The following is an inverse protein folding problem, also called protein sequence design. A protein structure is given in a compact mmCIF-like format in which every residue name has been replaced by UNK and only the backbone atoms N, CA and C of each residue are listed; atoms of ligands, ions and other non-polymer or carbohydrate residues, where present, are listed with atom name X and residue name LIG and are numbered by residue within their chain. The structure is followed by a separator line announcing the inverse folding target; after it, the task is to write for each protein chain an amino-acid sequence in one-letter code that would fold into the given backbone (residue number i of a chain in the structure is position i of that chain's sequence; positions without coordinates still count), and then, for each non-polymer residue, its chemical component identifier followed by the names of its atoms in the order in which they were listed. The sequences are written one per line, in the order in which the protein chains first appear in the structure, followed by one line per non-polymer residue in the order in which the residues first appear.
data_IF_274531311478
#
_entry.id   IF_274531311478
#
_cell.length_a   1.000
_cell.length_b   1.000
_cell.length_c   1.000
_cell.angle_alpha   90.00
_cell.angle_beta   90.00
_cell.angle_gamma   90.00
#
_symmetry.space_group_name_H-M   'P 1'
#
loop_
_entity.id
_entity.type
_entity.pdbx_description
1 polymer ?
#
# COMPACT_ATOMS: atom_id res chain seq x y z
N UNK A 1 -35.70 48.95 -25.43
CA UNK A 1 -35.69 48.02 -24.40
C UNK A 1 -35.82 46.57 -24.73
N UNK A 2 -35.92 46.48 -25.70
CA UNK A 2 -36.58 44.27 -26.32
C UNK A 2 -35.01 43.94 -26.61
N UNK A 3 -33.96 44.94 -27.30
CA UNK A 3 -32.77 44.60 -27.55
C UNK A 3 -31.54 43.91 -26.64
N UNK A 4 -31.93 44.40 -25.40
CA UNK A 4 -30.84 44.44 -24.00
C UNK A 4 -31.57 42.87 -23.31
N UNK A 5 -32.43 42.36 -23.78
CA UNK A 5 -33.20 41.38 -22.90
C UNK A 5 -32.68 40.30 -23.78
N UNK A 6 -32.81 40.33 -24.60
CA UNK A 6 -31.96 39.22 -25.76
C UNK A 6 -30.52 39.11 -25.58
N UNK A 7 -30.05 40.43 -25.50
CA UNK A 7 -28.31 40.21 -25.01
C UNK A 7 -28.03 39.22 -24.05
N UNK A 8 -29.08 39.65 -22.55
CA UNK A 8 -28.69 39.07 -21.55
C UNK A 8 -29.32 37.95 -20.94
N UNK A 9 -30.12 37.18 -21.73
CA UNK A 9 -30.62 36.24 -22.03
C UNK A 9 -29.26 34.94 -22.96
N UNK A 10 -28.60 35.77 -24.30
CA UNK A 10 -27.33 34.85 -24.78
C UNK A 10 -26.30 35.05 -23.07
N UNK A 11 -26.49 36.09 -22.93
CA UNK A 11 -24.75 35.81 -22.02
C UNK A 11 -25.16 34.99 -20.68
N UNK A 12 -26.26 34.77 -20.56
CA UNK A 12 -26.79 33.57 -19.68
C UNK A 12 -26.85 32.46 -20.11
N UNK A 13 -26.99 32.23 -21.10
CA UNK A 13 -27.42 31.21 -21.98
C UNK A 13 -25.73 30.73 -22.30
N UNK A 14 -24.28 31.23 -22.33
CA UNK A 14 -23.18 31.22 -22.86
C UNK A 14 -22.49 31.14 -21.45
N UNK A 15 -22.87 31.69 -20.30
CA UNK A 15 -22.41 31.18 -19.09
C UNK A 15 -22.64 29.63 -18.42
N UNK A 16 -24.05 29.54 -18.89
CA UNK A 16 -24.49 27.83 -18.36
C UNK A 16 -23.75 26.61 -18.96
N UNK A 17 -23.24 27.36 -20.72
CA UNK A 17 -22.49 26.11 -21.66
C UNK A 17 -21.03 26.64 -20.54
N UNK A 18 -20.55 27.16 -20.40
CA UNK A 18 -19.19 27.33 -19.75
C UNK A 18 -19.08 26.66 -18.38
N UNK A 19 -19.73 26.51 -17.78
CA UNK A 19 -19.80 25.97 -16.74
C UNK A 19 -19.96 24.11 -16.87
N UNK A 20 -20.25 23.71 -17.91
CA UNK A 20 -20.23 21.95 -17.94
C UNK A 20 -18.95 21.47 -18.74
N UNK A 21 -18.04 22.65 -18.51
CA UNK A 21 -17.03 21.78 -19.08
C UNK A 21 -15.89 21.83 -18.06
N UNK A 22 -16.44 21.85 -17.06
CA UNK A 22 -15.42 21.41 -16.05
C UNK A 22 -15.46 19.95 -15.22
N UNK A 23 -16.20 19.36 -16.27
CA UNK A 23 -16.10 17.93 -16.23
C UNK A 23 -14.83 17.63 -15.89
N UNK A 24 -14.89 16.97 -14.20
CA UNK A 24 -13.69 16.11 -14.44
C UNK A 24 -13.73 14.92 -15.33
N UNK A 25 -12.36 15.31 -15.88
CA UNK A 25 -12.03 14.00 -17.12
C UNK A 25 -11.79 12.53 -16.04
N UNK A 26 -12.86 12.00 -15.58
CA UNK A 26 -12.24 10.40 -15.21
C UNK A 26 -12.17 9.73 -16.69
N UNK A 27 -10.83 9.44 -16.47
CA UNK A 27 -10.19 8.44 -16.93
C UNK A 27 -9.58 7.31 -16.75
N UNK A 28 -10.90 6.24 -17.42
CA UNK A 28 -11.01 4.84 -17.06
C UNK A 28 -9.61 4.10 -16.81
N UNK A 29 -9.09 3.71 -15.96
CA UNK A 29 -7.86 3.02 -15.92
C UNK A 29 -7.36 1.55 -17.20
N UNK A 30 -6.87 1.61 -18.58
CA UNK A 30 -6.86 0.41 -18.83
C UNK A 30 -6.67 -0.68 -18.32
N UNK A 31 -7.55 -1.62 -18.49
CA UNK A 31 -7.70 -2.78 -17.16
C UNK A 31 -6.51 -3.62 -18.16
N UNK A 32 -5.32 -3.47 -18.90
CA UNK A 32 -4.79 -4.26 -19.61
C UNK A 32 -3.03 -3.34 -19.07
N UNK A 33 -3.43 -2.10 -18.92
CA UNK A 33 -1.96 -1.48 -18.00
C UNK A 33 -1.89 -1.81 -16.90
N UNK A 34 -0.75 -2.36 -16.02
CA UNK A 34 -0.78 -2.29 -14.59
C UNK A 34 -1.14 -0.97 -13.72
N UNK A 35 -1.66 -1.05 -12.56
CA UNK A 35 -2.62 -0.09 -11.92
C UNK A 35 -1.42 0.81 -11.91
N UNK A 36 -1.42 2.58 -12.07
CA UNK A 36 -0.48 3.38 -11.40
C UNK A 36 0.03 3.05 -9.91
N UNK A 37 1.24 3.36 -9.90
CA UNK A 37 1.37 3.24 -8.19
C UNK A 37 1.13 4.54 -7.57
N UNK A 38 0.88 4.47 -6.71
CA UNK A 38 0.09 5.47 -6.08
C UNK A 38 -0.53 5.37 -4.44
N UNK A 39 -0.43 6.69 -3.69
CA UNK A 39 -1.35 7.04 -2.56
C UNK A 39 -2.73 6.69 -2.51
N UNK A 40 -3.11 5.94 -1.79
CA UNK A 40 -4.96 5.94 -1.50
C UNK A 40 -5.56 7.02 -0.51
N UNK A 41 -6.35 7.08 -1.13
CA UNK A 41 -7.33 8.55 0.15
C UNK A 41 -8.30 6.64 0.65
N UNK A 42 -8.23 6.17 0.44
CA UNK A 42 -9.32 5.03 0.89
C UNK A 42 -8.97 3.17 1.04
N UNK A 43 -9.60 2.42 2.08
CA UNK A 43 -8.38 1.34 2.41
C UNK A 43 -8.70 0.79 0.70
N UNK A 44 -7.95 -0.71 0.36
CA UNK A 44 -7.68 -1.11 -0.54
C UNK A 44 -9.18 -2.02 -0.28
N UNK A 45 -9.74 -2.84 -1.31
CA UNK A 45 -10.25 -4.14 -1.13
C UNK A 45 -9.06 -5.03 -0.78
N UNK A 46 -9.91 -6.17 -0.15
CA UNK A 46 -8.99 -7.50 0.22
C UNK A 46 -9.04 -8.52 -0.83
N UNK A 47 -7.85 -8.44 -1.33
CA UNK A 47 -8.11 -9.60 -2.74
C UNK A 47 -6.56 -10.56 -2.08
N UNK A 48 -6.85 -11.28 -2.84
CA UNK A 48 -5.63 -12.91 -2.74
C UNK A 48 -5.10 -12.92 -3.90
N UNK A 49 -4.90 -11.91 -4.27
CA UNK A 49 -4.07 -12.17 -6.67
C UNK A 49 -2.85 -11.17 -6.74
N UNK A 50 -2.56 -10.73 -5.79
CA UNK A 50 -1.15 -10.12 -5.42
C UNK A 50 -1.41 -8.67 -6.71
N UNK A 51 -2.68 -8.22 -5.96
CA UNK A 51 -2.73 -7.03 -5.84
C UNK A 51 -2.07 -5.60 -6.02
N UNK A 52 -0.94 -6.01 -5.11
CA UNK A 52 0.52 -5.15 -4.56
C UNK A 52 -0.55 -4.24 -3.87
N UNK A 53 -1.19 -3.70 -2.56
CA UNK A 53 -1.77 -2.99 -2.05
C UNK A 53 -1.73 -3.00 -0.77
N UNK A 54 -1.64 -1.92 -0.04
CA UNK A 54 -1.44 -2.00 1.34
C UNK A 54 -2.00 -0.99 2.30
N UNK A 55 -2.64 -1.29 3.27
CA UNK A 55 -3.35 -0.25 4.00
C UNK A 55 -3.68 -0.35 5.58
N UNK A 56 -3.60 0.29 6.31
CA UNK A 56 -3.63 0.39 7.63
C UNK A 56 -3.72 1.71 8.16
N UNK A 57 -4.51 1.64 9.65
CA UNK A 57 -4.59 3.28 10.28
C UNK A 57 -3.56 2.77 10.80
N UNK A 58 -2.80 3.90 11.25
CA UNK A 58 -1.91 4.62 11.53
C UNK A 58 -1.72 5.83 13.20
N UNK A 59 -2.39 5.20 14.37
CA UNK A 59 -2.89 6.23 15.28
C UNK A 59 -4.09 6.74 14.75
N UNK A 60 -4.87 5.80 13.79
CA UNK A 60 -6.60 6.03 13.55
C UNK A 60 -6.33 6.96 12.11
N UNK A 61 -5.06 7.52 11.72
CA UNK A 61 -5.66 7.97 9.99
C UNK A 61 -4.89 6.57 9.27
N UNK A 62 -5.62 6.92 8.37
CA UNK A 62 -5.43 6.12 7.18
C UNK A 62 -4.15 5.76 6.10
N UNK A 63 -3.03 5.35 6.13
CA UNK A 63 -1.89 4.90 5.22
C UNK A 63 -2.00 3.97 4.30
N UNK A 64 -2.64 3.94 3.21
CA UNK A 64 -2.99 3.33 1.87
C UNK A 64 -2.49 3.91 1.03
N UNK A 65 -2.15 2.17 0.10
CA UNK A 65 -0.88 2.90 -1.21
C UNK A 65 -1.25 1.46 -1.95
N UNK A 66 -1.30 1.23 -2.99
CA UNK A 66 -1.22 0.58 -4.09
C UNK A 66 0.61 0.79 -5.39
N UNK A 67 1.18 -0.02 -5.15
CA UNK A 67 2.73 -0.71 -5.83
C UNK A 67 2.36 -1.06 -6.89
N UNK A 68 3.62 -1.58 -7.42
CA UNK A 68 3.33 -2.04 -8.92
C UNK A 68 4.24 -4.14 -8.25
N UNK A 69 4.36 -4.80 -9.33
CA UNK A 69 5.11 -5.62 -9.27
C UNK A 69 6.66 -5.19 -9.54
N UNK A 70 7.71 -4.94 -9.10
CA UNK A 70 9.00 -4.96 -9.75
C UNK A 70 9.43 -6.28 -9.83
N UNK A 71 9.82 -6.71 -11.34
CA UNK A 71 10.31 -7.66 -11.73
C UNK A 71 11.23 -8.33 -11.19
N UNK A 72 11.55 -10.09 -10.77
CA UNK A 72 13.09 -9.95 -10.52
C UNK A 72 14.46 -9.76 -10.99
N UNK A 73 15.59 -9.88 -10.57
CA UNK A 73 16.48 -9.24 -11.01
C UNK A 73 16.49 -7.38 -10.75
N UNK A 74 15.66 -6.93 -10.26
CA UNK A 74 15.73 -5.62 -10.39
C UNK A 74 15.92 -4.75 -8.61
N UNK A 75 16.88 -4.02 -9.33
CA UNK A 75 17.19 -3.25 -7.12
C UNK A 75 16.13 -2.56 -6.45
N UNK A 76 15.11 -2.37 -5.69
CA UNK A 76 14.06 -2.25 -5.41
C UNK A 76 13.89 -0.61 -5.10
N UNK A 77 14.63 0.36 -5.66
CA UNK A 77 14.84 1.86 -5.60
C UNK A 77 14.10 2.92 -6.68
N UNK A 78 13.08 2.47 -7.69
CA UNK A 78 12.79 3.32 -8.53
C UNK A 78 11.33 2.59 -8.32
N UNK A 79 10.45 3.32 -8.10
CA UNK A 79 9.10 4.23 -8.12
C UNK A 79 7.80 2.82 -7.72
N UNK A 80 8.25 2.17 -6.85
CA UNK A 80 7.17 1.22 -5.89
C UNK A 80 6.90 1.04 -4.81
N UNK A 81 6.08 1.86 -4.12
CA UNK A 81 5.52 2.09 -2.95
C UNK A 81 4.72 0.50 -2.16
N UNK A 82 4.67 -0.36 -3.10
CA UNK A 82 4.67 -1.77 -2.08
C UNK A 82 5.68 -2.88 -3.00
N UNK A 83 6.38 -3.67 -2.56
CA UNK A 83 7.38 -4.65 -3.09
C UNK A 83 7.37 -5.97 -1.54
N UNK A 84 7.49 -7.01 -2.30
CA UNK A 84 7.94 -8.20 -1.40
C UNK A 84 8.80 -8.97 -2.18
N UNK A 85 10.16 -9.40 -1.58
CA UNK A 85 10.98 -10.30 -2.22
C UNK A 85 11.57 -11.16 -0.79
N UNK A 86 11.75 -12.39 -1.89
CA UNK A 86 11.70 -13.93 -1.29
C UNK A 86 13.56 -13.98 -1.26
N UNK A 87 14.25 -14.05 -0.36
CA UNK A 87 15.78 -13.98 -0.25
C UNK A 87 16.73 -14.65 0.65
N UNK A 88 17.73 -15.02 0.73
CA UNK A 88 18.51 -15.93 1.42
C UNK A 88 19.04 -15.05 2.86
N UNK A 89 18.54 -15.40 4.38
CA UNK A 89 19.09 -14.96 4.97
C UNK A 89 19.69 -15.88 6.34
N UNK A 90 21.44 -15.30 6.34
CA UNK A 90 22.21 -16.31 6.85
C UNK A 90 21.72 -17.84 6.05
N UNK A 91 21.74 -19.06 7.12
CA UNK A 91 21.16 -20.23 7.06
C UNK A 91 19.83 -20.67 6.63
N UNK A 92 19.26 -19.34 6.43
CA UNK A 92 17.64 -19.32 6.27
C UNK A 92 17.46 -19.11 5.09
N UNK A 93 15.68 -18.38 5.10
CA UNK A 93 15.15 -17.76 4.04
C UNK A 93 14.27 -16.58 4.67
N UNK A 94 13.96 -15.39 4.00
CA UNK A 94 13.42 -14.86 4.50
C UNK A 94 12.43 -13.91 3.31
N UNK A 95 10.97 -13.89 3.74
CA UNK A 95 10.28 -12.73 2.89
C UNK A 95 10.00 -11.31 3.66
N UNK A 96 10.69 -10.30 2.73
CA UNK A 96 10.47 -8.85 3.22
C UNK A 96 9.69 -8.03 2.54
N UNK A 97 8.85 -7.50 2.95
CA UNK A 97 7.62 -6.67 2.52
C UNK A 97 8.15 -5.23 2.52
N UNK A 98 8.51 -4.61 1.56
CA UNK A 98 8.60 -3.02 1.66
C UNK A 98 7.66 -2.29 1.35
N UNK A 99 6.88 -1.31 2.17
CA UNK A 99 6.02 -0.75 2.01
C UNK A 99 6.49 0.92 2.00
N UNK A 100 6.02 1.70 1.32
CA UNK A 100 6.44 3.41 1.69
C UNK A 100 4.85 4.10 1.17
N UNK A 101 4.56 4.65 2.12
CA UNK A 101 3.24 5.33 2.66
C UNK A 101 3.48 6.46 2.56
N UNK A 102 2.47 7.48 2.45
CA UNK A 102 2.28 8.98 3.09
C UNK A 102 3.47 9.64 4.09
N UNK A 103 3.23 8.95 5.03
CA UNK A 103 3.81 9.15 5.99
C UNK A 103 4.49 8.47 6.52
N UNK A 104 5.37 6.80 6.66
CA UNK A 104 5.65 6.16 6.61
C UNK A 104 5.74 4.98 6.29
N UNK A 105 7.29 4.52 6.23
CA UNK A 105 7.74 3.56 5.53
C UNK A 105 7.16 2.23 6.60
N UNK A 106 7.02 1.40 6.08
CA UNK A 106 6.79 -0.10 7.18
C UNK A 106 7.42 -2.03 6.55
N UNK A 107 8.38 -2.08 7.29
CA UNK A 107 9.12 -3.15 6.62
C UNK A 107 8.30 -4.31 7.61
N UNK A 108 7.62 -5.12 6.80
CA UNK A 108 7.76 -6.77 7.61
C UNK A 108 8.27 -7.97 7.01
N UNK A 109 9.03 -8.20 7.78
CA UNK A 109 10.18 -9.37 7.86
C UNK A 109 9.40 -10.63 8.22
N UNK A 110 9.26 -11.97 7.44
CA UNK A 110 8.94 -12.98 7.60
C UNK A 110 10.35 -14.13 7.93
N UNK A 111 10.36 -13.95 9.21
CA UNK A 111 11.56 -15.37 9.45
C UNK A 111 11.47 -16.72 9.91
N UNK A 112 12.62 -17.71 9.52
CA UNK A 112 12.57 -18.69 9.88
C UNK A 112 10.80 -19.55 9.18
N UNK A 113 10.77 -19.48 8.30
CA UNK A 113 9.99 -19.69 7.12
C UNK A 113 10.90 -21.09 6.27
N UNK A 114 11.31 -22.18 6.85
CA UNK A 114 12.27 -22.94 5.86
C UNK A 114 11.36 -23.60 4.97
N UNK A 115 10.12 -23.83 5.24
CA UNK A 115 9.16 -24.23 4.66
C UNK A 115 7.60 -23.44 4.92
N UNK A 116 7.35 -22.97 3.46
CA UNK A 116 5.97 -22.17 3.57
C UNK A 116 4.96 -22.87 3.40
N UNK A 117 4.05 -22.95 5.07
CA UNK A 117 3.10 -23.92 4.77
C UNK A 117 3.40 -24.73 6.81
N UNK A 118 4.65 -24.03 7.09
CA UNK A 118 4.63 -24.25 8.89
C UNK A 118 4.14 -23.49 9.54
N UNK A 119 3.10 -23.33 10.68
CA UNK A 119 3.03 -22.50 11.04
C UNK A 119 4.02 -21.54 12.36
N UNK A 120 5.27 -21.85 12.09
CA UNK A 120 6.29 -21.10 13.13
C UNK A 120 6.68 -20.23 11.95
N UNK A 121 6.30 -19.19 11.30
CA UNK A 121 6.96 -18.41 10.52
C UNK A 121 7.09 -16.67 12.24
N UNK A 122 8.08 -16.80 12.07
CA UNK A 122 8.12 -15.41 13.29
C UNK A 122 7.98 -13.62 12.65
N UNK A 123 7.22 -12.93 13.01
CA UNK A 123 7.47 -11.91 12.11
C UNK A 123 7.96 -10.81 12.50
N UNK A 124 8.52 -10.07 12.08
CA UNK A 124 9.26 -8.77 12.73
C UNK A 124 8.90 -7.64 11.91
N UNK A 125 7.73 -6.68 12.21
CA UNK A 125 7.58 -5.30 12.18
C UNK A 125 8.23 -4.25 12.21
N UNK A 126 8.52 -3.36 11.55
CA UNK A 126 9.52 -2.21 11.60
C UNK A 126 8.47 -1.24 10.50
N UNK A 127 8.53 -0.16 11.33
CA UNK A 127 8.26 1.35 11.07
C UNK A 127 9.11 2.77 11.22
N UNK A 128 9.32 3.06 10.33
CA UNK A 128 9.88 4.62 9.88
C UNK A 128 9.11 5.58 9.73
N UNK A 129 8.76 6.36 10.27
CA UNK A 129 7.62 7.89 10.05
C UNK A 129 8.58 8.82 9.67
N UNK A 130 8.75 9.38 8.98
CA UNK A 130 9.40 10.73 8.72
C UNK A 130 9.37 11.88 9.70
N UNK A 131 7.87 12.14 10.63
CA UNK A 131 8.11 12.84 11.92
C UNK A 131 8.25 12.21 13.16
N UNK A 132 7.86 10.36 13.60
CA UNK A 132 7.76 10.42 14.17
C UNK A 132 9.10 9.06 14.74
N UNK A 133 10.38 8.90 13.73
CA UNK A 133 11.51 8.47 13.85
C UNK A 133 11.36 6.57 13.46
N UNK A 134 12.02 5.95 14.18
CA UNK A 134 11.73 4.45 13.59
C UNK A 134 11.65 3.47 15.19
N UNK A 135 11.12 2.37 14.69
CA UNK A 135 10.73 1.29 16.40
C UNK A 135 10.28 0.25 15.26
N UNK A 136 9.95 -0.99 16.07
CA UNK A 136 9.87 -2.14 15.48
C UNK A 136 9.48 -3.31 16.76
N UNK A 137 8.79 -4.24 16.29
CA UNK A 137 8.28 -5.53 17.27
C UNK A 137 8.33 -6.83 16.47
N UNK A 138 8.73 -7.70 17.72
CA UNK A 138 8.43 -9.04 17.23
C UNK A 138 6.86 -9.42 17.58
N UNK A 139 6.00 -9.77 16.82
CA UNK A 139 4.96 -10.12 16.66
C UNK A 139 4.41 -11.59 16.40
N UNK A 140 3.40 -12.34 16.70
CA UNK A 140 2.62 -12.98 15.71
C UNK A 140 1.39 -12.83 15.56
N UNK A 141 0.70 -11.48 15.41
CA UNK A 141 -0.52 -11.24 15.27
C UNK A 141 -0.94 -10.59 13.67
N UNK A 142 -0.09 -11.38 12.57
CA UNK A 142 -0.34 -11.58 11.43
C UNK A 142 -1.00 -12.85 10.63
N UNK A 143 -2.30 -12.64 10.23
CA UNK A 143 -2.81 -13.62 9.74
C UNK A 143 -2.36 -13.67 8.26
N UNK A 144 -2.03 -14.71 7.89
CA UNK A 144 -1.92 -14.88 6.36
C UNK A 144 -2.99 -15.65 5.60
N UNK A 145 -3.41 -14.60 4.44
CA UNK A 145 -4.45 -15.23 4.36
C UNK A 145 -4.42 -16.03 2.96
N UNK A 146 -3.36 -15.76 2.58
CA UNK A 146 -2.60 -16.53 1.31
C UNK A 146 -1.25 -16.83 1.34
N UNK A 147 -0.70 -17.23 0.84
CA UNK A 147 0.53 -17.43 0.55
C UNK A 147 1.21 -18.60 -0.39
N UNK A 148 1.34 -18.06 -1.93
CA UNK A 148 1.66 -19.22 -2.71
C UNK A 148 2.71 -18.84 -3.72
N UNK A 149 3.63 -19.96 -3.28
CA UNK A 149 4.94 -20.07 -3.79
C UNK A 149 5.02 -20.18 -5.27
N UNK A 150 3.80 -20.78 -6.05
CA UNK A 150 4.18 -20.84 -7.05
C UNK A 150 3.71 -19.72 -8.31
N UNK A 151 2.67 -18.71 -7.56
CA UNK A 151 1.37 -17.54 -8.14
C UNK A 151 3.22 -16.17 -8.07
N UNK A 152 3.30 -16.57 -6.64
CA UNK A 152 4.33 -15.62 -5.90
C UNK A 152 3.74 -14.38 -4.99
N UNK A 153 2.22 -14.99 -4.87
CA UNK A 153 1.40 -13.85 -3.79
C UNK A 153 1.05 -14.27 -2.34
N UNK A 154 1.67 -13.13 -1.72
CA UNK A 154 1.31 -13.64 -0.04
C UNK A 154 0.42 -12.31 -0.07
N UNK A 155 -0.93 -12.42 1.65
CA UNK A 155 -1.34 -11.65 1.50
C UNK A 155 -1.80 -11.54 2.68
N UNK A 156 -2.48 -10.70 3.92
CA UNK A 156 -2.46 -11.19 5.05
C UNK A 156 -3.74 -9.78 6.01
N UNK A 157 -3.81 -9.97 6.91
CA UNK A 157 -3.91 -9.07 8.13
C UNK A 157 -3.33 -8.89 9.26
N UNK A 158 -3.20 -7.85 10.01
CA UNK A 158 -2.56 -8.00 11.58
C UNK A 158 -4.02 -6.51 12.13
N UNK A 159 -4.38 -6.82 13.16
CA UNK A 159 -5.00 -5.75 14.02
C UNK A 159 -4.43 -5.68 15.49
N UNK A 160 -4.59 -4.39 15.78
CA UNK A 160 -4.41 -4.02 17.20
C UNK A 160 -2.99 -4.29 17.40
N UNK A 161 -1.66 -3.68 16.71
CA UNK A 161 -0.39 -4.05 16.87
C UNK A 161 0.36 -2.52 17.25
N UNK A 162 1.19 -2.35 18.40
CA UNK A 162 1.43 -1.54 19.51
C UNK A 162 2.99 -0.93 19.11
N UNK A 163 3.37 -0.31 18.77
CA UNK A 163 4.84 -0.07 18.13
C UNK A 163 5.53 1.25 18.98
N UNK A 164 6.26 0.93 19.87
CA UNK A 164 6.93 2.37 20.49
C UNK A 164 8.01 2.42 19.83
N UNK A 165 8.10 3.70 19.64
CA UNK A 165 9.18 5.00 18.26
C UNK A 165 10.17 5.04 19.39
N UNK A 166 11.58 4.83 18.94
CA UNK A 166 12.64 5.59 19.77
C UNK A 166 12.54 6.89 19.52
N UNK A 167 12.26 7.30 18.21
CA UNK A 167 12.78 9.32 18.57
C UNK A 167 11.50 10.28 17.71
N UNK A 168 10.48 10.71 18.23
CA UNK A 168 10.74 11.12 19.69
C UNK A 168 10.05 9.94 20.11
N UNK A 169 10.60 9.57 21.65
CA UNK A 169 9.65 8.62 22.38
C UNK A 169 8.21 8.65 22.51
N UNK A 170 7.90 7.67 21.74
CA UNK A 170 6.57 7.32 21.53
C UNK A 170 5.77 5.90 21.53
N UNK A 171 4.62 6.22 21.43
CA UNK A 171 3.56 4.77 21.10
C UNK A 171 2.92 5.56 19.49
N UNK A 172 2.67 3.92 18.52
CA UNK A 172 2.20 4.49 17.35
C UNK A 172 0.78 2.93 17.61
N UNK A 173 -0.01 3.06 16.95
CA UNK A 173 -0.95 2.40 17.25
C UNK A 173 -1.53 1.96 15.59
N UNK A 174 -1.23 0.69 15.15
CA UNK A 174 -1.36 0.06 14.02
C UNK A 174 -2.95 -0.81 13.62
N UNK A 175 -3.55 -0.54 13.42
CA UNK A 175 -5.00 -0.92 13.18
C UNK A 175 -5.70 -1.20 12.08
N UNK A 176 -6.86 -2.28 11.95
CA UNK A 176 -7.13 -2.60 10.42
C UNK A 176 -5.78 -2.81 9.50
N UNK A 177 -5.28 -3.26 9.55
CA UNK A 177 -3.90 -3.68 8.71
C UNK A 177 -4.34 -5.06 7.54
N UNK A 178 -3.87 -4.53 6.05
CA UNK A 178 -4.22 -5.01 5.22
C UNK A 178 -3.17 -4.91 3.82
N UNK A 179 -2.89 -6.39 3.40
CA UNK A 179 -1.70 -6.41 2.45
C UNK A 179 -1.98 -7.90 1.65
N UNK A 180 -1.92 -7.14 0.06
CA UNK A 180 -1.87 -8.06 -1.11
C UNK A 180 -1.04 -7.85 -1.76
N UNK A 181 0.30 -8.71 -2.24
CA UNK A 181 1.20 -8.23 -2.56
C UNK A 181 1.58 -9.71 -3.36
N UNK A 182 2.07 -9.06 -5.03
CA UNK A 182 3.49 -9.97 -5.52
C UNK A 182 4.37 -9.96 -5.15
N UNK A 183 5.55 -11.25 -5.02
CA UNK A 183 6.43 -10.92 -4.63
C UNK A 183 7.72 -11.41 -5.79
N UNK A 184 8.72 -11.31 -5.82
CA UNK A 184 9.85 -11.96 -6.48
C UNK A 184 10.64 -12.35 -5.76
N UNK A 185 11.65 -13.65 -5.98
CA UNK A 185 12.95 -13.80 -5.83
C UNK A 185 13.79 -13.63 -6.00
N UNK A 186 14.82 -13.31 -5.02
CA UNK A 186 16.34 -13.21 -5.03
C UNK A 186 17.20 -14.21 -4.13
N UNK A 187 17.35 -15.30 -4.82
CA UNK A 187 18.21 -16.00 -4.87
C UNK A 187 19.98 -16.44 -5.25
#
# INVERSE_FOLDING_TARGET
MKHSRHLVEIMLFVLLCLFTITSCEFFPEDPNKPPKAAYLDYMPEETNIGANTFGCYVNGKLEAVRGRFQKEGIAPHLGSYVNGFWEKYKNDTTLKLHIISKQATFYIHLHKCPHLGDNNCSFYLSLQSVSQGSGSIDTTSIDILKFDTISHIISGRFNDITIPMQFPESIVHLTDGQFDIKYGQNF
#
